data_IF_447994649789
#
_entry.id   IF_447994649789
#
_cell.length_a   1.000
_cell.length_b   1.000
_cell.length_c   1.000
_cell.angle_alpha   90.00
_cell.angle_beta   90.00
_cell.angle_gamma   90.00
#
_symmetry.space_group_name_H-M   'P 1'
#
loop_
_entity.id
_entity.type
_entity.pdbx_description
1 polymer ?
#
# COMPACT_ATOMS: atom_id res chain seq x y z
N UNK A 1 4.61 21.80 9.72
CA UNK A 1 5.03 20.95 8.53
C UNK A 1 4.09 19.31 9.46
N UNK A 2 3.68 18.84 8.51
CA UNK A 2 3.08 17.47 9.56
C UNK A 2 4.24 16.23 9.49
N UNK A 3 4.39 15.67 10.86
CA UNK A 3 5.24 14.49 11.32
C UNK A 3 5.37 13.53 10.20
N UNK A 4 7.03 12.92 10.14
CA UNK A 4 6.68 11.84 8.84
C UNK A 4 5.81 10.87 9.80
N UNK A 5 4.86 10.21 9.17
CA UNK A 5 4.38 9.09 9.31
C UNK A 5 4.32 7.81 8.92
N UNK A 6 5.30 6.90 9.08
CA UNK A 6 5.26 5.79 8.87
C UNK A 6 4.18 4.95 7.67
N UNK A 7 3.99 4.65 6.46
CA UNK A 7 3.50 4.56 5.44
C UNK A 7 3.58 3.32 4.68
N UNK A 8 2.97 2.80 4.52
CA UNK A 8 2.60 1.30 2.83
C UNK A 8 1.19 2.12 2.29
N UNK A 9 1.85 1.87 1.10
CA UNK A 9 0.79 2.02 -0.23
C UNK A 9 0.53 0.39 -0.62
N UNK A 10 -0.41 0.03 -1.13
CA UNK A 10 -0.88 -1.30 -1.99
C UNK A 10 -1.91 -1.17 -2.70
N UNK A 11 -1.46 -1.35 -3.45
CA UNK A 11 -1.98 -1.06 -5.11
C UNK A 11 -2.19 -2.07 -5.84
N UNK A 12 -4.33 -1.79 -6.90
CA UNK A 12 -4.20 -2.94 -7.68
C UNK A 12 -3.56 -2.15 -9.02
N UNK A 13 -2.67 -3.59 -9.89
CA UNK A 13 -2.24 -2.99 -11.02
C UNK A 13 -3.70 -3.10 -12.26
N UNK A 14 -4.36 -3.36 -11.92
CA UNK A 14 -6.17 -3.57 -12.75
C UNK A 14 -7.07 -2.22 -11.90
N UNK A 15 -6.64 -1.64 -11.29
CA UNK A 15 -7.07 -0.68 -10.69
C UNK A 15 -7.84 0.49 -11.94
N UNK A 16 -9.22 0.30 -12.23
CA UNK A 16 -9.91 0.94 -13.28
C UNK A 16 -10.53 2.16 -12.09
N UNK A 17 -11.14 2.54 -10.97
CA UNK A 17 -11.32 3.26 -10.22
C UNK A 17 -10.35 4.47 -10.22
N UNK A 18 -9.15 4.20 -9.85
CA UNK A 18 -7.72 4.88 -9.29
C UNK A 18 -6.86 4.29 -10.03
N UNK A 19 -6.48 4.83 -10.99
CA UNK A 19 -5.26 4.52 -12.37
C UNK A 19 -3.90 3.89 -11.32
N UNK A 20 -3.14 3.15 -11.04
CA UNK A 20 -2.08 3.00 -10.54
C UNK A 20 -1.04 4.16 -10.35
N UNK A 21 -0.92 4.72 -11.52
CA UNK A 21 0.23 5.92 -11.44
C UNK A 21 -0.51 7.25 -10.93
N UNK A 22 -1.60 7.27 -9.69
CA UNK A 22 -2.03 8.09 -8.91
C UNK A 22 -1.30 7.69 -7.26
N UNK A 23 -1.51 6.20 -7.21
CA UNK A 23 -1.00 5.40 -6.21
C UNK A 23 0.13 5.22 -5.97
N UNK A 24 1.31 5.39 -6.97
CA UNK A 24 2.57 5.36 -6.86
C UNK A 24 3.08 6.65 -6.65
N UNK A 25 2.75 7.94 -7.61
CA UNK A 25 3.28 9.32 -7.24
C UNK A 25 2.79 9.25 -5.96
N UNK A 26 1.61 9.29 -5.24
CA UNK A 26 1.39 9.74 -3.50
C UNK A 26 2.38 8.19 -2.62
N UNK A 27 2.48 7.61 -2.85
CA UNK A 27 3.92 6.47 -2.22
C UNK A 27 5.47 7.47 -2.08
N UNK A 28 5.37 7.52 -3.96
CA UNK A 28 6.44 8.16 -3.88
C UNK A 28 6.78 10.03 -3.34
N UNK A 29 5.76 10.78 -2.99
CA UNK A 29 6.07 11.69 -1.96
C UNK A 29 5.78 11.25 -0.47
N UNK A 30 5.59 10.39 0.08
CA UNK A 30 5.79 9.77 1.13
C UNK A 30 6.75 8.93 1.66
N UNK A 31 7.35 8.34 0.50
CA UNK A 31 8.78 7.45 0.57
C UNK A 31 7.66 6.52 0.84
N UNK A 32 7.14 5.63 0.50
CA UNK A 32 6.42 5.18 1.56
C UNK A 32 6.75 3.17 0.26
N UNK A 33 6.82 2.84 1.35
CA UNK A 33 6.86 1.18 1.01
C UNK A 33 5.74 0.52 0.48
N UNK A 34 5.69 0.17 -1.05
CA UNK A 34 5.02 0.05 -2.30
C UNK A 34 4.55 -1.09 -2.47
N UNK A 35 3.30 -2.18 -2.11
CA UNK A 35 3.05 -3.53 -2.70
C UNK A 35 1.92 -3.30 -3.75
N UNK A 36 2.79 -3.61 -5.00
CA UNK A 36 1.84 -3.09 -6.14
C UNK A 36 1.51 -4.95 -6.59
N UNK A 37 0.22 -5.05 -6.61
CA UNK A 37 -0.65 -6.26 -7.05
C UNK A 37 -1.67 -6.86 -8.10
N UNK A 38 -1.40 -8.07 -8.80
CA UNK A 38 -2.41 -8.25 -9.92
C UNK A 38 -3.57 -8.67 -9.39
N UNK A 39 -4.51 -7.09 -9.48
CA UNK A 39 -5.74 -7.09 -8.33
C UNK A 39 -6.53 -5.87 -9.26
N UNK A 40 -8.16 -5.81 -8.89
CA UNK A 40 -8.28 -5.01 -8.91
C UNK A 40 -8.66 -3.75 -7.72
N UNK A 41 -9.72 -2.97 -8.42
CA UNK A 41 -9.62 -1.86 -7.14
C UNK A 41 -10.17 -2.34 -5.79
N UNK A 42 -10.70 -3.43 -5.46
CA UNK A 42 -11.14 -4.14 -4.34
C UNK A 42 -10.40 -4.87 -4.06
N UNK A 43 -9.57 -5.35 -4.76
CA UNK A 43 -7.75 -6.07 -4.07
C UNK A 43 -8.02 -6.94 -3.15
N UNK A 44 -9.42 -8.12 -3.60
CA UNK A 44 -9.86 -9.21 -2.85
C UNK A 44 -9.22 -10.35 -3.29
N UNK A 45 -8.68 -10.53 -4.21
CA UNK A 45 -7.56 -11.59 -4.55
C UNK A 45 -6.50 -11.76 -3.92
N UNK A 46 -5.92 -10.50 -3.14
CA UNK A 46 -4.81 -10.34 -2.58
C UNK A 46 -4.78 -9.91 -0.82
N UNK A 47 -6.32 -9.96 -0.58
CA UNK A 47 -6.26 -10.08 0.67
C UNK A 47 -5.77 -11.02 1.59
N UNK A 48 -5.20 -12.08 1.89
CA UNK A 48 -4.44 -12.75 2.89
C UNK A 48 -3.01 -12.79 2.44
N UNK A 49 -2.14 -11.95 1.70
CA UNK A 49 -0.59 -11.15 1.51
C UNK A 49 -1.11 -9.60 2.06
N UNK A 50 -2.66 -8.90 1.99
CA UNK A 50 -2.59 -7.50 2.51
C UNK A 50 -2.28 -7.91 3.87
N UNK A 51 -3.16 -8.77 4.72
CA UNK A 51 -3.22 -9.20 6.35
C UNK A 51 -1.53 -9.79 6.86
N UNK A 52 -0.76 -10.12 5.98
CA UNK A 52 0.31 -10.53 6.05
C UNK A 52 1.24 -9.25 6.41
N UNK A 53 1.30 -8.60 5.54
CA UNK A 53 2.13 -7.26 5.58
C UNK A 53 1.48 -6.12 6.28
N UNK A 54 0.37 -6.19 6.72
CA UNK A 54 0.04 -5.59 7.99
C UNK A 54 0.46 -5.74 9.34
N UNK A 55 0.77 -6.97 9.35
CA UNK A 55 1.59 -7.56 10.39
C UNK A 55 2.90 -7.16 10.44
N UNK A 56 3.61 -7.36 9.33
CA UNK A 56 4.84 -6.85 9.26
C UNK A 56 4.85 -5.37 9.61
N UNK A 57 4.26 -4.67 8.94
CA UNK A 57 3.67 -3.07 9.54
C UNK A 57 3.69 -2.63 10.63
N UNK A 58 2.99 -3.72 11.57
CA UNK A 58 2.73 -3.46 12.96
C UNK A 58 3.62 -3.86 14.15
N UNK A 59 4.57 -4.96 13.31
CA UNK A 59 5.57 -5.37 13.98
C UNK A 59 7.11 -4.30 14.23
N UNK A 60 6.73 -3.76 13.26
CA UNK A 60 7.95 -2.62 13.54
C UNK A 60 7.84 -1.58 14.39
N UNK A 61 6.30 -1.18 15.19
CA UNK A 61 6.53 -0.30 15.75
C UNK A 61 6.40 -0.74 17.50
N UNK A 62 6.07 -2.57 17.62
CA UNK A 62 5.89 -3.55 19.06
C UNK A 62 7.74 -3.16 19.52
N UNK A 63 8.56 -2.52 19.53
CA UNK A 63 10.15 -2.00 20.25
C UNK A 63 9.82 -1.49 21.68
#
# INVERSE_FOLDING_TARGET
>A
MAEPCPTVVIHGWRDEVVPVAKGLAFAETQRALTYLVDDDHRLHASLPRMVGWLREFLGGFDA
#
